data_IF_389949471183
#
_entry.id   IF_389949471183
#
_cell.length_a   1.000
_cell.length_b   1.000
_cell.length_c   1.000
_cell.angle_alpha   90.00
_cell.angle_beta   90.00
_cell.angle_gamma   90.00
#
_symmetry.space_group_name_H-M   'P 1'
#
loop_
_entity.id
_entity.type
_entity.pdbx_description
1 polymer ?
#
# COMPACT_ATOMS: atom_id res chain seq x y z
N UNK A 1 1.45 21.99 -1.80
CA UNK A 1 1.07 22.98 -2.63
C UNK A 1 1.46 21.98 -4.03
N UNK A 2 1.06 22.51 -5.03
CA UNK A 2 1.17 21.52 -6.69
C UNK A 2 2.16 22.39 -7.56
N UNK A 3 3.01 23.36 -7.18
CA UNK A 3 3.52 23.84 -8.03
C UNK A 3 3.52 24.35 -8.79
N UNK A 4 4.61 24.44 -10.02
CA UNK A 4 4.20 24.56 -11.36
C UNK A 4 3.33 23.49 -12.01
N UNK A 5 2.78 22.62 -11.36
CA UNK A 5 2.30 21.41 -12.50
C UNK A 5 0.39 21.70 -12.09
N UNK A 6 -0.29 21.76 -12.74
CA UNK A 6 -1.82 21.59 -13.42
C UNK A 6 -2.36 20.25 -14.00
N UNK A 7 -3.16 19.82 -13.00
CA UNK A 7 -3.74 18.44 -13.40
C UNK A 7 -5.21 18.63 -13.61
N UNK A 8 -5.90 18.10 -14.67
CA UNK A 8 -7.08 17.90 -14.96
C UNK A 8 -7.75 16.93 -14.86
N UNK A 9 -9.04 16.55 -14.77
CA UNK A 9 -9.74 15.42 -14.68
C UNK A 9 -11.31 16.00 -15.42
N UNK A 10 -10.99 15.11 -16.77
CA UNK A 10 -12.63 15.40 -17.47
C UNK A 10 -13.21 13.83 -17.61
N UNK A 11 -14.16 14.15 -16.78
CA UNK A 11 -15.39 12.75 -16.76
C UNK A 11 -15.77 12.45 -18.10
N UNK A 12 -15.90 11.56 -18.90
CA UNK A 12 -16.51 10.69 -20.05
C UNK A 12 -17.14 9.65 -19.83
N UNK A 13 -18.62 9.77 -20.49
CA UNK A 13 -19.35 8.82 -21.09
C UNK A 13 -19.93 9.04 -21.99
N UNK A 14 -20.50 7.74 -22.32
CA UNK A 14 -20.72 7.07 -23.88
C UNK A 14 -22.43 7.61 -23.17
N UNK A 15 -22.83 7.88 -22.45
CA UNK A 15 -24.30 7.86 -22.01
C UNK A 15 -24.47 9.17 -21.63
N UNK A 16 -24.87 10.59 -22.25
CA UNK A 16 -25.47 11.49 -21.99
C UNK A 16 -26.03 11.95 -20.60
N UNK A 17 -27.18 10.94 -20.14
CA UNK A 17 -27.66 11.06 -18.67
C UNK A 17 -26.43 10.75 -17.67
N UNK A 18 -26.01 9.64 -18.17
CA UNK A 18 -24.59 9.47 -16.90
C UNK A 18 -23.72 10.74 -17.13
N UNK A 19 -23.69 11.60 -17.87
CA UNK A 19 -22.95 12.62 -17.70
C UNK A 19 -23.53 13.87 -17.10
N UNK A 20 -24.43 14.00 -17.18
CA UNK A 20 -25.74 14.72 -16.59
C UNK A 20 -25.84 14.52 -14.88
N UNK A 21 -25.58 13.28 -14.80
CA UNK A 21 -25.99 12.33 -13.20
C UNK A 21 -24.71 12.99 -12.32
N UNK A 22 -23.58 12.80 -13.18
CA UNK A 22 -22.54 12.83 -12.84
C UNK A 22 -22.01 14.23 -12.20
N UNK A 23 -22.43 14.32 -13.38
CA UNK A 23 -21.99 16.55 -13.47
C UNK A 23 -22.42 17.46 -12.15
N UNK A 24 -23.17 17.25 -11.58
CA UNK A 24 -23.82 18.16 -10.23
C UNK A 24 -23.04 17.25 -9.12
N UNK A 25 -22.56 15.90 -8.84
CA UNK A 25 -21.60 15.39 -8.09
C UNK A 25 -20.33 15.76 -7.92
N UNK A 26 -19.55 15.98 -9.30
CA UNK A 26 -18.36 16.67 -9.88
C UNK A 26 -18.11 18.48 -9.10
N UNK A 27 -19.03 18.72 -9.56
CA UNK A 27 -19.72 20.40 -9.45
C UNK A 27 -19.67 20.69 -7.78
N UNK A 28 -20.49 19.75 -7.45
CA UNK A 28 -20.35 19.97 -5.64
C UNK A 28 -18.66 19.74 -5.45
N UNK A 29 -17.87 18.69 -5.79
CA UNK A 29 -16.48 18.43 -5.78
C UNK A 29 -16.07 20.07 -5.67
N UNK A 30 -16.38 20.52 -6.51
CA UNK A 30 -15.24 21.38 -7.07
C UNK A 30 -14.57 22.66 -5.72
N UNK A 31 -13.49 22.97 -5.66
CA UNK A 31 -12.53 23.38 -4.86
C UNK A 31 -12.38 24.59 -5.68
N UNK A 32 -12.44 26.16 -4.75
CA UNK A 32 -12.29 27.31 -5.33
C UNK A 32 -11.08 27.51 -4.57
N UNK A 33 -9.94 27.16 -4.93
CA UNK A 33 -7.92 27.85 -4.48
C UNK A 33 -8.36 29.15 -4.29
N UNK A 34 -8.17 29.95 -3.66
CA UNK A 34 -8.06 31.54 -4.15
C UNK A 34 -6.93 31.72 -4.92
N UNK A 35 -6.33 31.12 -4.96
CA UNK A 35 -4.29 30.95 -5.91
C UNK A 35 -4.43 29.94 -6.70
N UNK A 36 -5.08 29.10 -7.06
CA UNK A 36 -5.34 28.37 -8.10
C UNK A 36 -4.62 27.11 -8.39
N UNK A 37 -3.92 27.03 -7.04
CA UNK A 37 -2.74 26.26 -7.02
C UNK A 37 -3.67 24.54 -6.94
N UNK A 38 -4.95 24.17 -6.66
CA UNK A 38 -5.50 23.07 -6.55
C UNK A 38 -6.71 22.89 -7.05
N UNK A 39 -6.82 21.82 -7.60
CA UNK A 39 -8.58 21.63 -8.56
C UNK A 39 -9.24 21.39 -7.61
N UNK A 40 -9.10 20.33 -6.41
CA UNK A 40 -9.74 19.79 -5.96
C UNK A 40 -9.38 19.46 -3.89
N UNK A 41 -9.93 19.23 -3.17
CA UNK A 41 -9.55 18.87 -1.63
C UNK A 41 -9.51 17.13 -1.38
N UNK A 42 -8.78 16.60 -1.01
CA UNK A 42 -8.52 14.94 -1.19
C UNK A 42 -8.28 14.69 0.67
N UNK A 43 -8.77 13.81 1.23
CA UNK A 43 -8.98 13.08 2.69
C UNK A 43 -7.54 12.78 3.06
N UNK A 44 -7.09 12.49 1.94
CA UNK A 44 -5.38 11.73 2.39
C UNK A 44 -4.31 12.44 2.87
N UNK A 45 -4.50 13.80 3.49
CA UNK A 45 -3.81 14.04 3.94
C UNK A 45 -3.62 14.12 5.38
N UNK A 46 -2.32 14.10 5.97
CA UNK A 46 -2.16 13.71 7.67
C UNK A 46 -1.26 14.95 8.55
N UNK A 47 -1.65 14.91 9.74
CA UNK A 47 -0.48 15.80 10.74
C UNK A 47 -0.65 17.59 10.11
N UNK A 48 0.94 17.49 9.80
CA UNK A 48 1.48 18.59 9.32
C UNK A 48 1.22 18.64 8.07
N UNK A 49 0.40 18.22 7.08
CA UNK A 49 0.64 18.41 5.63
C UNK A 49 -1.23 17.57 5.14
N UNK A 50 -1.69 18.65 5.46
CA UNK A 50 -3.25 18.81 4.71
C UNK A 50 -3.05 18.05 3.47
N UNK A 51 -2.57 18.40 2.47
CA UNK A 51 -2.06 18.20 1.13
C UNK A 51 -1.81 16.70 1.30
N UNK A 52 -1.03 16.02 2.55
CA UNK A 52 -0.49 14.43 1.95
C UNK A 52 0.68 14.41 1.38
N UNK A 53 1.28 15.78 0.80
CA UNK A 53 2.41 15.96 -0.64
C UNK A 53 2.21 15.17 -1.74
N UNK A 54 1.01 15.33 -1.92
CA UNK A 54 0.46 14.78 -3.30
C UNK A 54 0.60 15.87 -4.33
N UNK A 55 1.97 15.23 -5.20
CA UNK A 55 2.53 16.25 -6.33
C UNK A 55 2.62 15.62 -7.73
N UNK A 56 2.46 14.18 -8.01
CA UNK A 56 2.76 13.72 -9.26
C UNK A 56 1.71 13.07 -9.27
N UNK A 57 1.40 12.72 -10.81
CA UNK A 57 0.61 12.38 -11.63
C UNK A 57 -0.25 11.61 -11.68
N UNK A 58 0.43 10.05 -10.85
CA UNK A 58 -0.47 9.06 -10.45
C UNK A 58 -1.16 9.09 -8.68
N UNK A 59 -0.24 9.81 -8.31
CA UNK A 59 -0.85 9.94 -6.63
C UNK A 59 -1.84 10.77 -7.05
N UNK A 60 -1.36 12.02 -7.41
CA UNK A 60 -2.48 12.90 -7.67
C UNK A 60 -4.16 12.36 -8.08
N UNK A 61 -3.83 11.53 -9.09
CA UNK A 61 -5.02 10.95 -9.98
C UNK A 61 -5.47 9.61 -9.00
N UNK A 62 -4.44 9.26 -8.24
CA UNK A 62 -5.55 8.04 -6.92
C UNK A 62 -6.01 9.11 -6.32
N UNK A 63 -5.56 10.32 -5.64
CA UNK A 63 -6.25 11.21 -4.58
C UNK A 63 -7.40 11.83 -5.46
N UNK A 64 -7.70 12.33 -6.20
CA UNK A 64 -8.71 12.93 -7.00
C UNK A 64 -10.05 11.26 -7.28
N UNK A 65 -9.21 10.10 -8.02
CA UNK A 65 -10.84 9.35 -7.48
C UNK A 65 -11.22 8.66 -6.49
N UNK A 66 -10.08 9.00 -5.06
CA UNK A 66 -9.98 8.26 -4.39
C UNK A 66 -11.45 9.65 -3.33
N UNK A 67 -11.16 11.12 -3.63
CA UNK A 67 -12.20 11.36 -3.14
C UNK A 67 -13.72 12.02 -3.59
N UNK A 68 -13.43 11.40 -5.55
CA UNK A 68 -14.80 10.86 -6.46
C UNK A 68 -15.41 9.93 -5.38
N UNK A 69 -14.27 8.35 -5.15
CA UNK A 69 -15.28 7.80 -4.51
C UNK A 69 -15.82 8.05 -2.94
N UNK A 70 -14.96 8.77 -2.03
CA UNK A 70 -15.58 9.09 -1.10
C UNK A 70 -16.85 9.67 -1.15
N UNK A 71 -17.19 11.11 -1.94
CA UNK A 71 -18.54 11.84 -2.32
C UNK A 71 -19.72 11.07 -3.20
N UNK A 72 -18.84 10.45 -3.73
CA UNK A 72 -20.03 9.32 -4.55
C UNK A 72 -20.84 8.65 -3.93
N UNK A 73 -19.66 7.69 -3.18
CA UNK A 73 -20.61 6.71 -2.15
C UNK A 73 -21.01 6.86 -0.95
N UNK A 74 -20.29 7.80 -0.41
CA UNK A 74 -20.85 8.51 0.62
C UNK A 74 -21.76 9.69 0.87
N UNK A 75 -22.69 9.78 -0.03
CA UNK A 75 -23.56 10.84 0.25
C UNK A 75 -23.69 11.46 1.23
N UNK A 76 -22.72 12.83 1.77
CA UNK A 76 -22.46 13.33 3.21
C UNK A 76 -23.43 14.33 2.32
N UNK A 77 -25.36 14.34 2.90
CA UNK A 77 -25.46 14.83 3.57
C UNK A 77 -24.90 15.58 4.17
N UNK A 78 -25.08 16.74 4.48
CA UNK A 78 -23.93 17.63 5.50
C UNK A 78 -24.78 17.56 7.13
N UNK A 79 -25.16 16.66 7.74
CA UNK A 79 -26.10 16.51 9.04
C UNK A 79 -26.27 15.34 9.36
N UNK A 80 -26.45 14.25 9.05
CA UNK A 80 -26.46 12.65 9.73
C UNK A 80 -25.24 11.78 9.74
N UNK A 81 -24.58 11.26 11.07
CA UNK A 81 -23.87 10.65 11.53
C UNK A 81 -24.19 9.21 10.73
N UNK A 82 -23.50 8.35 10.36
CA UNK A 82 -23.31 7.05 9.68
C UNK A 82 -23.73 7.21 8.53
N UNK A 83 -22.68 7.21 7.20
CA UNK A 83 -22.93 6.88 6.07
C UNK A 83 -23.13 5.39 5.92
N UNK A 84 -24.42 5.61 5.79
CA UNK A 84 -24.72 3.97 4.71
C UNK A 84 -24.64 4.17 3.44
N UNK A 85 -23.93 3.37 2.67
CA UNK A 85 -23.09 3.04 1.48
C UNK A 85 -24.49 2.89 0.72
N UNK A 86 -24.53 3.68 -0.31
CA UNK A 86 -25.76 3.28 -1.43
C UNK A 86 -25.09 2.88 -2.62
N UNK A 87 -25.09 1.30 -2.59
CA UNK A 87 -24.78 0.11 -3.45
C UNK A 87 -25.29 0.59 -4.87
N UNK A 88 -26.52 0.60 -4.78
CA UNK A 88 -27.97 1.18 -5.82
C UNK A 88 -27.06 2.32 -6.66
N UNK A 89 -27.01 3.58 -6.21
CA UNK A 89 -26.39 4.81 -6.89
C UNK A 89 -24.97 4.51 -7.20
N UNK A 90 -24.05 3.60 -6.76
CA UNK A 90 -22.75 3.04 -6.87
C UNK A 90 -22.98 2.49 -8.56
N UNK A 91 -23.20 1.55 -8.57
CA UNK A 91 -24.09 0.50 -9.71
C UNK A 91 -24.55 1.53 -10.51
N UNK A 92 -25.55 2.44 -10.63
CA UNK A 92 -25.80 3.41 -11.14
C UNK A 92 -25.23 4.23 -11.73
N UNK A 93 -23.99 4.50 -11.06
CA UNK A 93 -23.08 5.84 -11.72
C UNK A 93 -21.85 5.41 -11.98
N UNK A 94 -21.74 4.21 -11.50
CA UNK A 94 -20.49 3.15 -12.15
C UNK A 94 -20.79 2.28 -13.57
N UNK A 95 -22.20 1.51 -12.63
CA UNK A 95 -22.32 0.33 -13.96
C UNK A 95 -23.76 1.01 -14.97
N UNK A 96 -24.29 0.94 -14.47
CA UNK A 96 -25.78 0.87 -15.41
C UNK A 96 -25.72 1.89 -16.30
N UNK A 97 -25.97 1.45 -17.40
CA UNK A 97 -26.18 1.80 -19.24
C UNK A 97 -24.69 1.92 -19.92
N UNK A 98 -24.00 3.03 -18.55
CA UNK A 98 -22.36 2.80 -19.43
C UNK A 98 -21.23 3.61 -18.52
N UNK A 99 -20.09 2.68 -18.48
CA UNK A 99 -18.52 3.21 -17.94
C UNK A 99 -18.40 4.72 -18.02
N UNK A 100 -17.56 4.79 -16.32
CA UNK A 100 -17.16 6.58 -16.12
C UNK A 100 -15.84 6.31 -16.60
N UNK A 101 -15.49 7.44 -17.52
CA UNK A 101 -13.95 6.95 -17.48
C UNK A 101 -13.71 8.43 -17.73
N UNK A 102 -12.44 8.94 -17.38
CA UNK A 102 -11.83 10.11 -17.13
C UNK A 102 -10.53 10.03 -18.19
N UNK A 103 -10.55 11.13 -18.76
CA UNK A 103 -9.28 11.87 -19.60
C UNK A 103 -8.22 12.50 -18.48
N UNK A 104 -7.12 12.21 -17.67
CA UNK A 104 -6.20 12.41 -16.65
C UNK A 104 -5.48 13.05 -17.56
N UNK A 105 -5.46 14.66 -17.87
CA UNK A 105 -3.99 15.21 -18.00
C UNK A 105 -3.41 16.03 -17.07
N UNK A 106 -2.07 15.78 -17.51
CA UNK A 106 -0.87 16.94 -16.77
C UNK A 106 0.03 17.87 -17.42
N UNK A 107 -0.27 18.90 -16.95
CA UNK A 107 0.77 20.09 -17.43
C UNK A 107 1.43 20.51 -17.05
N UNK A 108 2.95 20.68 -17.25
CA UNK A 108 4.07 21.54 -15.98
C UNK A 108 4.04 23.42 -16.84
N UNK A 109 4.11 24.35 -15.90
CA UNK A 109 3.87 25.90 -16.04
C UNK A 109 5.54 25.65 -16.60
N UNK A 110 5.97 26.71 -17.70
CA UNK A 110 7.04 26.86 -18.99
C UNK A 110 7.19 28.43 -18.92
N UNK A 111 7.40 29.48 -17.83
CA UNK A 111 7.09 30.91 -17.50
C UNK A 111 5.63 31.35 -18.09
N UNK A 112 4.80 31.63 -18.97
CA UNK A 112 3.85 31.93 -19.89
C UNK A 112 2.72 30.81 -20.50
N UNK A 113 3.24 29.83 -20.62
CA UNK A 113 3.01 28.52 -21.02
C UNK A 113 2.72 27.48 -20.85
N UNK A 114 2.00 26.50 -20.83
CA UNK A 114 1.85 25.09 -20.19
C UNK A 114 2.37 23.96 -21.04
N UNK A 115 3.54 23.26 -21.06
CA UNK A 115 3.58 21.94 -21.45
C UNK A 115 2.73 20.79 -21.12
N UNK A 116 2.40 20.29 -21.88
CA UNK A 116 2.12 19.11 -21.37
C UNK A 116 2.56 17.80 -21.38
N UNK A 117 2.80 17.04 -20.10
CA UNK A 117 3.35 15.81 -19.65
C UNK A 117 2.62 14.48 -19.90
N UNK A 118 1.31 14.51 -19.95
CA UNK A 118 0.18 13.54 -19.99
C UNK A 118 -0.57 13.39 -20.54
N UNK A 119 -1.62 12.92 -21.29
CA UNK A 119 -2.71 12.55 -21.52
C UNK A 119 -3.33 11.16 -21.32
N UNK A 120 -3.71 10.60 -20.54
CA UNK A 120 -4.04 9.75 -20.04
C UNK A 120 -5.73 8.99 -19.77
N UNK A 121 -6.26 8.08 -20.86
CA UNK A 121 -7.81 7.57 -20.98
C UNK A 121 -7.64 6.83 -19.52
N UNK A 122 -8.08 7.03 -18.74
CA UNK A 122 -8.23 6.16 -18.00
C UNK A 122 -10.14 5.72 -18.01
N UNK A 123 -9.62 4.36 -18.40
CA UNK A 123 -11.17 3.67 -18.52
C UNK A 123 -11.87 2.42 -17.49
N UNK A 124 -10.86 3.07 -16.22
CA UNK A 124 -11.02 1.44 -14.90
C UNK A 124 -11.89 2.12 -13.53
N UNK A 125 -12.30 3.03 -13.79
CA UNK A 125 -12.86 3.77 -12.38
C UNK A 125 -13.76 2.97 -11.84
N UNK A 126 -14.95 2.18 -12.19
CA UNK A 126 -15.11 1.21 -11.62
C UNK A 126 -14.50 -0.06 -10.88
N UNK A 127 -13.36 -0.34 -11.40
CA UNK A 127 -12.13 -1.11 -10.89
C UNK A 127 -11.62 -0.46 -9.76
N UNK A 128 -11.59 0.31 -9.85
CA UNK A 128 -10.78 1.26 -8.62
C UNK A 128 -11.92 1.94 -7.52
N UNK A 129 -12.95 1.97 -7.97
CA UNK A 129 -14.11 2.22 -7.02
C UNK A 129 -14.42 0.66 -6.14
N UNK A 130 -14.15 -0.48 -6.77
CA UNK A 130 -14.20 -1.80 -6.46
C UNK A 130 -13.17 -1.76 -5.14
N UNK A 131 -12.03 -1.05 -5.41
CA UNK A 131 -10.93 -2.04 -4.86
C UNK A 131 -11.08 -0.89 -3.35
N UNK A 132 -11.46 0.60 -3.43
CA UNK A 132 -11.64 1.39 -2.45
C UNK A 132 -12.45 0.55 -1.71
N UNK A 133 -13.78 0.27 -2.22
CA UNK A 133 -14.47 -0.28 -1.07
C UNK A 133 -13.89 -1.66 -0.50
N UNK A 134 -13.48 -2.86 -1.02
CA UNK A 134 -12.87 -4.19 -0.88
C UNK A 134 -11.71 -3.82 0.10
N UNK A 135 -10.76 -2.39 0.24
CA UNK A 135 -10.12 -1.88 1.05
C UNK A 135 -10.98 -1.39 2.65
N UNK A 136 -12.27 -0.79 2.68
CA UNK A 136 -12.81 -0.14 3.39
C UNK A 136 -13.77 -0.78 4.65
N UNK A 137 -14.02 -1.85 3.53
CA UNK A 137 -14.82 -3.44 4.28
C UNK A 137 -13.35 -3.91 5.17
N UNK A 138 -12.52 -4.43 4.05
CA UNK A 138 -11.35 -4.94 5.23
C UNK A 138 -10.67 -3.72 6.25
N UNK A 139 -11.21 -2.86 6.68
CA UNK A 139 -10.67 -1.67 7.47
C UNK A 139 -9.05 -1.20 7.06
N UNK A 140 -9.21 -1.66 5.89
CA UNK A 140 -7.42 -0.72 5.54
C UNK A 140 -7.49 0.74 5.53
N UNK A 141 -6.73 1.25 6.44
CA UNK A 141 -6.64 2.68 6.51
C UNK A 141 -5.59 3.34 5.10
N UNK A 142 -6.33 3.54 4.03
CA UNK A 142 -5.88 4.05 3.07
C UNK A 142 -4.78 5.08 3.29
N UNK A 143 -5.55 6.12 4.04
CA UNK A 143 -4.70 7.72 3.87
C UNK A 143 -3.53 7.47 5.05
N UNK A 144 -3.30 6.08 5.99
CA UNK A 144 -2.10 5.52 6.02
C UNK A 144 -1.21 4.76 5.35
N UNK A 145 -1.63 3.94 4.35
CA UNK A 145 -1.16 3.60 3.09
C UNK A 145 -0.68 4.47 2.87
N UNK A 146 -0.65 5.65 2.30
CA UNK A 146 -0.58 6.71 1.47
C UNK A 146 0.64 7.21 2.07
N UNK A 147 0.52 7.80 3.97
CA UNK A 147 1.77 8.27 4.33
C UNK A 147 2.73 7.26 4.77
N UNK A 148 2.94 5.83 4.75
CA UNK A 148 3.53 4.59 4.56
C UNK A 148 5.02 5.06 3.27
N UNK A 149 3.92 5.33 2.50
CA UNK A 149 4.76 5.49 0.79
C UNK A 149 5.62 6.12 1.05
N UNK A 150 5.55 7.41 1.84
CA UNK A 150 6.83 9.06 1.45
C UNK A 150 7.60 8.29 2.33
N UNK A 151 8.92 8.91 1.56
CA UNK A 151 10.58 8.25 1.77
C UNK A 151 10.65 9.61 2.49
N UNK A 152 10.25 10.06 4.11
CA UNK A 152 11.14 11.00 4.76
C UNK A 152 12.32 11.31 4.84
N UNK A 153 13.40 9.93 4.27
CA UNK A 153 14.78 10.29 4.55
C UNK A 153 15.69 10.83 3.21
N UNK A 154 14.62 11.23 2.32
CA UNK A 154 15.08 11.66 1.03
C UNK A 154 15.20 13.38 1.45
N UNK A 155 16.38 13.69 0.79
CA UNK A 155 16.73 15.17 1.08
C UNK A 155 16.19 15.90 0.48
N UNK A 156 15.91 15.98 -0.94
CA UNK A 156 14.96 16.47 -1.95
C UNK A 156 13.41 16.34 -2.01
N UNK A 157 12.78 17.13 -1.91
CA UNK A 157 11.38 17.07 -1.13
C UNK A 157 11.15 16.43 -2.76
N UNK A 158 11.26 16.63 -4.19
CA UNK A 158 10.73 16.15 -5.09
C UNK A 158 10.82 14.43 -4.88
N UNK A 159 11.78 14.07 -4.24
CA UNK A 159 11.89 12.80 -4.40
C UNK A 159 11.39 11.34 -3.53
N UNK A 160 11.11 12.44 -2.10
CA UNK A 160 9.98 12.06 -1.41
C UNK A 160 8.85 11.01 -1.94
N UNK A 161 8.36 11.19 -2.70
CA UNK A 161 6.98 10.49 -3.48
C UNK A 161 7.23 9.76 -4.48
N UNK A 162 8.46 9.63 -5.21
CA UNK A 162 8.95 8.47 -6.42
C UNK A 162 8.31 7.19 -6.39
N UNK A 163 8.23 6.75 -4.85
CA UNK A 163 7.78 5.57 -5.06
C UNK A 163 6.65 5.46 -4.69
N UNK A 164 5.58 6.67 -4.16
CA UNK A 164 4.61 6.50 -3.93
C UNK A 164 3.43 6.75 -4.84
N UNK A 165 3.99 7.38 -5.94
CA UNK A 165 3.64 7.68 -7.18
C UNK A 165 3.70 6.43 -8.41
N UNK A 166 4.89 5.81 -8.03
CA UNK A 166 4.92 4.02 -8.51
C UNK A 166 4.12 3.48 -8.51
N UNK A 167 3.60 3.65 -7.07
CA UNK A 167 2.80 2.49 -6.27
C UNK A 167 1.40 2.73 -7.33
N UNK A 168 1.06 4.31 -6.76
CA UNK A 168 -0.73 4.90 -7.37
C UNK A 168 -0.53 4.05 -9.29
N UNK A 169 0.39 4.71 -9.99
CA UNK A 169 0.27 4.43 -10.95
C UNK A 169 0.22 2.62 -11.25
N UNK A 170 1.04 1.49 -10.68
CA UNK A 170 0.29 0.19 -10.99
C UNK A 170 -0.82 0.11 -10.23
N UNK A 171 -1.17 0.26 -9.36
CA UNK A 171 -2.67 0.29 -8.64
C UNK A 171 -3.70 0.66 -9.95
N UNK A 172 -3.46 1.73 -9.95
CA UNK A 172 -4.43 1.90 -11.48
C UNK A 172 -4.10 1.38 -12.40
N UNK A 173 -3.15 0.86 -13.00
CA UNK A 173 -2.93 0.17 -14.33
C UNK A 173 -2.48 -1.76 -13.95
N UNK A 174 -3.39 -1.92 -12.74
CA UNK A 174 -3.80 -2.89 -12.40
C UNK A 174 -2.35 -4.43 -12.51
N UNK A 175 -1.42 -3.38 -12.17
CA UNK A 175 0.04 -4.06 -11.81
C UNK A 175 0.10 -4.52 -10.79
N UNK A 176 0.90 -5.86 -10.10
CA UNK A 176 1.71 -5.89 -9.07
C UNK A 176 2.69 -5.03 -8.50
N UNK A 177 2.42 -4.40 -7.34
CA UNK A 177 2.96 -4.06 -6.54
C UNK A 177 3.87 -4.69 -5.56
N UNK A 178 4.50 -5.74 -6.11
CA UNK A 178 4.86 -6.96 -5.23
C UNK A 178 7.09 -6.28 -4.55
N UNK A 179 7.27 -5.79 -5.60
CA UNK A 179 8.92 -4.93 -5.10
C UNK A 179 8.57 -3.69 -4.42
N UNK A 180 7.89 -3.02 -4.66
CA UNK A 180 7.29 -1.80 -3.80
C UNK A 180 7.25 -2.53 -2.80
N UNK A 181 6.27 -3.02 -2.71
CA UNK A 181 5.84 -3.01 -1.05
C UNK A 181 6.98 -3.66 -0.32
N UNK A 182 7.78 -5.00 -0.88
CA UNK A 182 8.72 -5.42 -0.52
C UNK A 182 10.53 -4.41 -0.09
N UNK A 183 10.41 -3.66 -0.68
CA UNK A 183 11.39 -2.21 -1.08
C UNK A 183 10.86 -1.30 0.48
N UNK A 184 9.36 -1.19 0.43
CA UNK A 184 9.25 -0.16 0.65
C UNK A 184 9.13 -0.80 2.42
N UNK A 185 8.77 -1.42 2.88
CA UNK A 185 8.49 -2.21 3.66
C UNK A 185 9.74 -2.60 4.70
N UNK A 186 10.65 -2.71 3.82
CA UNK A 186 12.39 -3.42 4.21
C UNK A 186 12.62 -1.58 4.97
N UNK A 187 12.22 -0.70 4.35
CA UNK A 187 12.88 0.96 4.64
C UNK A 187 12.09 1.17 5.88
N UNK A 188 11.01 0.84 6.20
CA UNK A 188 10.39 0.82 7.48
C UNK A 188 10.49 0.52 8.28
N UNK A 189 11.04 -0.96 8.50
CA UNK A 189 11.60 -2.27 9.53
C UNK A 189 12.78 -1.60 9.87
N UNK A 190 13.66 -1.59 9.00
CA UNK A 190 14.70 -1.34 9.07
C UNK A 190 15.24 -0.28 8.42
N UNK A 191 15.06 1.28 9.30
CA UNK A 191 15.61 2.19 8.74
C UNK A 191 17.23 2.82 8.27
N UNK A 192 17.45 3.04 8.05
CA UNK A 192 19.23 3.47 7.73
C UNK A 192 19.95 4.40 8.55
N UNK A 193 18.66 5.18 9.08
CA UNK A 193 19.43 6.09 10.21
C UNK A 193 18.97 5.75 11.73
N UNK A 194 19.41 4.65 11.92
CA UNK A 194 19.18 4.12 13.46
C UNK A 194 19.10 4.61 14.77
N UNK A 195 19.96 6.22 14.48
CA UNK A 195 19.60 7.43 16.01
C UNK A 195 18.78 7.80 16.12
N UNK A 196 17.79 7.89 15.45
CA UNK A 196 16.51 8.92 15.52
C UNK A 196 15.14 8.84 14.55
N UNK A 197 15.23 7.84 14.27
CA UNK A 197 13.85 6.76 13.55
C UNK A 197 13.64 5.87 14.38
N UNK A 198 12.02 6.02 15.30
CA UNK A 198 11.56 4.85 15.66
C UNK A 198 10.92 4.13 14.31
N UNK A 199 11.27 2.54 14.72
CA UNK A 199 10.47 1.73 13.88
C UNK A 199 9.07 1.94 13.88
N UNK A 200 8.64 1.99 12.41
CA UNK A 200 7.37 1.81 11.96
C UNK A 200 6.73 0.90 11.49
N UNK A 201 5.68 0.42 11.65
CA UNK A 201 4.84 -0.46 11.98
C UNK A 201 3.75 -0.30 10.57
N UNK A 202 4.46 -1.34 9.31
CA UNK A 202 3.74 -1.52 7.97
C UNK A 202 2.80 -2.12 7.46
N UNK A 203 2.25 -2.64 9.12
CA UNK A 203 1.01 -3.25 8.81
C UNK A 203 -0.44 -2.65 7.64
N UNK A 204 -0.51 -1.90 7.74
CA UNK A 204 -1.58 -0.59 6.81
C UNK A 204 -1.44 -0.95 5.46
N UNK A 205 0.37 -1.02 4.87
CA UNK A 205 0.58 -1.07 3.38
C UNK A 205 0.94 -2.28 3.65
N UNK A 206 0.76 -3.64 4.15
CA UNK A 206 1.00 -5.04 3.79
C UNK A 206 -0.44 -5.23 3.50
N UNK A 207 -1.27 -5.06 4.47
CA UNK A 207 -3.00 -5.46 4.51
C UNK A 207 -3.42 -5.14 3.43
N UNK A 208 -3.10 -3.62 2.98
CA UNK A 208 -3.55 -3.16 1.51
C UNK A 208 -2.96 -4.05 0.39
N UNK A 209 -1.66 -4.37 0.51
CA UNK A 209 -0.54 -5.43 -0.70
C UNK A 209 -1.91 -6.70 -0.48
N UNK A 210 -1.74 -7.26 0.41
CA UNK A 210 -2.57 -8.52 0.67
C UNK A 210 -3.67 -8.67 -0.06
N UNK A 211 -4.50 -7.92 -0.05
CA UNK A 211 -5.87 -7.51 -0.42
C UNK A 211 -5.93 -6.97 -1.86
N UNK A 212 -5.25 -6.09 -2.48
CA UNK A 212 -5.11 -5.65 -3.41
C UNK A 212 -4.58 -6.82 -4.80
N UNK A 213 -3.52 -7.63 -4.03
CA UNK A 213 -2.85 -8.74 -4.79
C UNK A 213 -4.05 -9.61 -5.29
N UNK A 214 -4.52 -10.02 -4.12
CA UNK A 214 -6.08 -11.63 -4.68
C UNK A 214 -7.04 -10.97 -5.13
N UNK A 215 -7.14 -9.55 -5.65
CA UNK A 215 -8.43 -8.88 -6.25
C UNK A 215 -7.44 -9.03 -8.21
N UNK A 216 -6.49 -8.74 -8.13
CA UNK A 216 -5.94 -8.22 -9.34
C UNK A 216 -5.57 -9.86 -10.35
N UNK A 217 -5.02 -10.69 -9.38
CA UNK A 217 -4.65 -12.13 -9.64
C UNK A 217 -3.89 -11.92 -10.88
N UNK A 218 -2.45 -11.10 -11.35
CA UNK A 218 -1.89 -10.99 -12.13
C UNK A 218 -0.70 -11.75 -11.77
N UNK A 219 -0.93 -12.61 -10.64
CA UNK A 219 0.53 -13.33 -10.02
C UNK A 219 0.33 -14.72 -10.57
N UNK A 220 1.12 -15.57 -10.68
CA UNK A 220 1.36 -17.08 -10.88
C UNK A 220 1.22 -17.86 -9.57
N UNK A 221 1.10 -17.33 -8.50
CA UNK A 221 0.46 -18.03 -7.27
C UNK A 221 -0.63 -17.86 -7.04
N UNK A 222 -1.21 -19.11 -6.65
CA UNK A 222 -2.53 -19.36 -6.45
C UNK A 222 -2.84 -19.36 -5.35
N UNK A 223 -3.91 -18.39 -4.30
CA UNK A 223 -4.56 -17.87 -3.03
C UNK A 223 -3.96 -18.79 -2.15
N UNK A 224 -3.67 -20.38 -2.18
CA UNK A 224 -3.47 -21.18 -1.21
C UNK A 224 -1.95 -21.10 -1.28
N UNK A 225 -1.35 -21.00 -2.35
CA UNK A 225 0.19 -20.68 -2.45
C UNK A 225 0.61 -19.32 -1.34
N UNK A 226 -0.02 -18.03 -1.70
CA UNK A 226 0.16 -16.67 -1.30
C UNK A 226 -0.20 -17.36 0.38
N UNK A 227 -1.03 -18.28 0.79
CA UNK A 227 -1.25 -18.37 2.30
C UNK A 227 0.11 -18.55 2.70
N UNK A 228 0.35 -19.97 1.94
CA UNK A 228 2.08 -20.81 2.41
C UNK A 228 2.68 -20.22 2.53
N UNK A 229 3.25 -18.57 1.99
CA UNK A 229 4.48 -17.88 1.44
C UNK A 229 4.37 -17.06 3.00
N UNK A 230 2.96 -16.21 2.63
CA UNK A 230 2.30 -15.55 4.00
C UNK A 230 2.27 -16.11 5.89
N UNK A 231 2.58 -17.46 5.55
CA UNK A 231 2.17 -18.16 6.91
C UNK A 231 3.95 -18.90 7.42
N UNK A 232 4.85 -18.89 6.31
CA UNK A 232 5.82 -19.02 6.50
C UNK A 232 6.66 -18.06 7.10
N UNK A 233 6.39 -16.78 6.02
CA UNK A 233 6.48 -15.65 6.67
C UNK A 233 6.17 -15.31 8.12
N UNK A 234 5.24 -15.14 8.06
CA UNK A 234 4.53 -15.10 9.83
C UNK A 234 5.69 -15.83 10.92
N UNK A 235 6.07 -17.01 10.67
CA UNK A 235 6.68 -17.75 11.87
C UNK A 235 7.88 -17.91 11.87
N UNK A 236 8.62 -17.31 10.72
CA UNK A 236 9.97 -17.03 10.73
C UNK A 236 10.04 -15.35 11.28
N UNK A 237 8.93 -14.46 11.36
CA UNK A 237 9.40 -13.54 11.46
C UNK A 237 8.70 -13.53 13.38
N UNK A 238 8.44 -14.37 13.58
CA UNK A 238 7.50 -14.20 14.90
C UNK A 238 8.62 -15.52 16.13
N UNK A 239 9.46 -15.92 15.02
CA UNK A 239 10.30 -17.31 15.97
C UNK A 239 11.02 -16.83 17.01
N UNK A 240 11.40 -15.43 17.22
CA UNK A 240 12.44 -14.75 18.31
C UNK A 240 11.32 -14.33 19.37
N UNK A 241 9.80 -14.63 19.04
CA UNK A 241 9.02 -14.34 20.25
C UNK A 241 8.45 -15.37 20.97
N UNK A 242 8.57 -17.06 20.48
CA UNK A 242 8.35 -17.93 21.10
C UNK A 242 8.82 -18.64 21.71
N UNK A 243 9.94 -18.70 22.22
CA UNK A 243 10.76 -18.47 22.85
C UNK A 243 10.93 -18.05 24.65
N UNK A 244 10.57 -18.57 25.28
CA UNK A 244 9.60 -18.20 27.17
C UNK A 244 9.82 -16.74 27.26
N UNK A 245 9.64 -15.86 27.23
CA UNK A 245 10.10 -14.62 27.17
C UNK A 245 9.89 -14.07 29.15
N UNK A 246 9.27 -14.88 29.69
CA UNK A 246 8.78 -14.54 30.53
C UNK A 246 10.16 -14.64 32.16
N UNK A 247 11.80 -15.18 31.21
CA UNK A 247 13.05 -15.14 32.06
C UNK A 247 13.90 -13.97 31.35
N UNK A 248 13.64 -13.90 29.97
CA UNK A 248 14.71 -13.04 29.01
C UNK A 248 15.24 -11.63 29.71
N UNK A 249 16.42 -11.59 29.69
CA UNK A 249 16.77 -9.94 29.69
C UNK A 249 16.69 -9.54 28.35
N UNK A 250 16.72 -8.25 28.73
CA UNK A 250 15.94 -6.97 26.92
C UNK A 250 17.53 -7.12 26.35
N UNK A 251 18.74 -7.39 26.68
CA UNK A 251 19.81 -7.64 26.23
C UNK A 251 20.57 -9.03 25.05
N UNK A 252 19.34 -9.83 25.61
CA UNK A 252 18.81 -11.41 24.84
C UNK A 252 18.16 -11.25 23.81
N UNK A 253 16.38 -10.56 24.33
CA UNK A 253 15.80 -10.43 22.89
C UNK A 253 16.38 -9.28 22.17
N UNK A 254 16.79 -8.16 22.54
CA UNK A 254 18.22 -7.08 21.49
C UNK A 254 18.88 -8.22 20.61
N UNK A 255 19.73 -8.69 20.94
CA UNK A 255 21.03 -9.69 20.22
C UNK A 255 19.80 -10.68 19.56
N UNK A 256 18.87 -11.57 19.77
CA UNK A 256 18.06 -12.80 18.82
C UNK A 256 17.52 -11.79 17.64
N UNK A 257 17.16 -10.43 18.15
CA UNK A 257 16.00 -9.79 17.04
C UNK A 257 17.01 -8.93 16.06
N UNK A 258 18.37 -8.79 16.60
CA UNK A 258 19.54 -8.51 15.44
C UNK A 258 20.03 -9.58 14.75
N UNK A 259 20.37 -11.01 15.31
CA UNK A 259 20.28 -11.87 14.33
C UNK A 259 19.22 -12.33 13.30
N UNK A 260 18.22 -12.18 13.72
CA UNK A 260 16.89 -12.37 13.25
C UNK A 260 16.90 -11.76 11.98
N UNK A 261 17.54 -10.17 12.40
CA UNK A 261 17.40 -9.06 10.91
C UNK A 261 18.16 -9.35 10.07
N UNK A 262 19.95 -10.26 10.48
CA UNK A 262 20.96 -10.84 9.74
C UNK A 262 20.16 -12.02 8.77
N UNK A 263 19.51 -12.68 9.14
CA UNK A 263 18.46 -14.07 8.51
C UNK A 263 17.93 -13.17 7.17
N UNK A 264 17.06 -12.72 7.67
CA UNK A 264 15.90 -11.60 7.10
C UNK A 264 16.88 -10.91 5.55
N UNK A 265 17.68 -10.47 5.99
CA UNK A 265 18.73 -10.03 4.53
C UNK A 265 19.08 -10.59 4.24
N UNK A 266 19.52 -12.24 4.51
CA UNK A 266 19.86 -12.89 3.61
C UNK A 266 18.81 -14.08 2.80
N UNK A 267 17.79 -13.83 3.72
CA UNK A 267 16.51 -14.50 2.63
C UNK A 267 16.23 -13.60 1.53
N UNK A 268 15.88 -12.35 2.17
CA UNK A 268 15.57 -11.26 0.59
C UNK A 268 16.62 -11.42 -0.36
N UNK A 269 17.48 -11.28 -0.27
CA UNK A 269 18.73 -11.53 -1.37
C UNK A 269 19.37 -12.72 -1.73
N UNK A 270 18.14 -13.98 -1.21
CA UNK A 270 18.55 -15.08 -2.44
C UNK A 270 17.47 -15.21 -3.67
N UNK A 271 18.52 -15.73 -4.48
CA UNK A 271 18.23 -15.35 -6.35
C UNK A 271 17.47 -17.21 -6.75
N UNK A 272 17.77 -18.10 -6.23
CA UNK A 272 17.54 -19.40 -6.40
C UNK A 272 16.60 -19.91 -5.65
N UNK A 273 15.38 -20.96 -5.94
CA UNK A 273 14.90 -22.29 -5.14
C UNK A 273 15.21 -22.90 -4.05
N UNK A 274 16.09 -23.21 -4.54
CA UNK A 274 17.85 -24.32 -4.00
C UNK A 274 18.30 -23.54 -2.63
N UNK A 275 18.76 -22.27 -2.95
CA UNK A 275 19.20 -21.56 -1.98
C UNK A 275 18.48 -21.43 -0.95
N UNK A 276 17.25 -20.92 -1.16
CA UNK A 276 16.38 -20.20 -0.21
C UNK A 276 15.81 -21.69 0.45
N UNK A 277 15.62 -22.84 0.00
CA UNK A 277 14.97 -23.79 1.20
C UNK A 277 16.49 -24.21 1.90
N UNK A 278 17.65 -24.40 1.29
CA UNK A 278 18.91 -24.31 2.80
C UNK A 278 19.08 -23.14 3.19
N UNK A 279 18.43 -21.78 3.19
CA UNK A 279 18.45 -21.26 3.79
C UNK A 279 17.07 -21.31 4.73
N UNK A 280 15.74 -21.63 4.68
CA UNK A 280 14.79 -22.28 5.76
C UNK A 280 15.10 -23.20 6.46
N UNK A 281 16.13 -24.32 5.90
CA UNK A 281 16.81 -25.15 6.90
C UNK A 281 17.69 -24.63 8.19
N UNK A 282 18.41 -23.78 7.76
CA UNK A 282 19.52 -23.48 8.79
C UNK A 282 18.41 -22.36 9.46
N UNK A 283 17.44 -21.79 9.03
CA UNK A 283 16.62 -21.15 10.42
C UNK A 283 15.80 -22.03 11.03
N UNK A 284 15.40 -23.53 10.52
CA UNK A 284 14.84 -24.42 11.38
C UNK A 284 15.77 -24.53 12.41
N UNK A 285 16.85 -25.30 12.21
CA UNK A 285 17.96 -25.44 12.79
C UNK A 285 19.00 -24.23 13.96
N UNK A 286 18.93 -23.38 13.49
CA UNK A 286 19.15 -22.00 14.21
C UNK A 286 17.88 -21.81 15.52
N UNK A 287 17.04 -21.70 15.28
CA UNK A 287 15.76 -21.14 15.94
C UNK A 287 15.06 -22.39 17.25
N UNK A 288 15.51 -23.43 16.51
CA UNK A 288 14.75 -24.75 16.78
C UNK A 288 13.60 -24.93 16.74
N UNK A 289 12.72 -26.11 17.36
CA UNK A 289 11.29 -26.26 16.52
C UNK A 289 10.34 -25.26 16.87
N UNK A 290 10.75 -23.72 17.72
CA UNK A 290 9.91 -22.37 17.39
C UNK A 290 9.57 -22.05 15.97
N UNK A 291 10.01 -22.37 15.15
CA UNK A 291 9.46 -22.37 13.73
C UNK A 291 8.51 -23.46 13.47
N UNK A 292 8.58 -24.75 13.86
CA UNK A 292 7.41 -25.44 13.54
C UNK A 292 6.70 -25.66 12.29
N UNK A 293 7.48 -25.82 11.65
CA UNK A 293 7.19 -25.50 10.05
C UNK A 293 6.68 -27.11 9.56
N UNK A 294 5.64 -27.51 9.19
CA UNK A 294 4.81 -28.83 9.23
C UNK A 294 5.44 -29.63 8.07
N UNK A 295 5.19 -31.20 7.98
CA UNK A 295 6.39 -31.67 7.06
C UNK A 295 5.57 -31.35 5.86
N UNK A 296 6.01 -31.03 4.42
CA UNK A 296 5.27 -30.68 3.48
C UNK A 296 5.01 -29.59 2.85
N UNK A 297 4.82 -28.76 4.09
CA UNK A 297 4.33 -27.28 4.12
C UNK A 297 4.00 -26.83 2.49
N UNK A 298 5.40 -27.26 2.01
CA UNK A 298 6.11 -26.09 0.77
C UNK A 298 6.01 -27.36 -0.60
N UNK A 299 5.41 -28.80 -0.24
CA UNK A 299 5.42 -29.41 -1.66
C UNK A 299 3.93 -29.30 -1.86
N UNK A 300 4.64 -29.15 -3.58
CA UNK A 300 4.13 -28.61 -4.88
C UNK A 300 3.59 -27.14 -4.79
N UNK A 301 3.94 -26.08 -3.69
CA UNK A 301 3.31 -24.87 -3.35
C UNK A 301 4.77 -24.00 -3.73
N UNK A 302 5.72 -24.37 -3.42
CA UNK A 302 6.92 -23.73 -3.88
C UNK A 302 7.43 -24.26 -5.00
N UNK A 303 7.77 -23.78 -6.37
CA UNK A 303 7.98 -23.85 -7.48
C UNK A 303 9.22 -23.04 -8.07
N UNK A 304 9.75 -23.34 -9.28
CA UNK A 304 10.70 -22.52 -9.75
C UNK A 304 9.79 -21.17 -10.40
N UNK A 305 8.47 -21.48 -11.20
CA UNK A 305 7.83 -20.32 -11.53
C UNK A 305 7.14 -19.82 -10.87
N UNK A 306 7.17 -19.71 -9.62
CA UNK A 306 6.47 -18.91 -8.91
C UNK A 306 7.32 -18.47 -7.48
N UNK A 307 8.50 -18.31 -7.61
CA UNK A 307 9.81 -18.85 -6.47
C UNK A 307 9.51 -17.36 -6.21
N UNK A 308 9.47 -16.54 -7.24
CA UNK A 308 10.16 -15.14 -6.94
C UNK A 308 9.15 -14.04 -6.23
N UNK A 309 7.86 -14.56 -6.68
CA UNK A 309 6.40 -14.05 -5.65
C UNK A 309 6.51 -14.89 -4.22
N UNK A 310 6.57 -15.99 -4.44
CA UNK A 310 6.54 -16.47 -3.06
C UNK A 310 7.48 -16.16 -2.02
N UNK A 311 8.66 -16.19 -2.59
CA UNK A 311 9.92 -15.20 -1.46
C UNK A 311 9.08 -13.87 -1.09
N UNK A 312 8.97 -12.95 -2.13
CA UNK A 312 8.19 -11.76 -1.56
C UNK A 312 7.18 -11.58 -0.92
N UNK A 313 6.50 -12.26 -1.00
CA UNK A 313 5.13 -12.78 0.23
C UNK A 313 5.72 -13.04 1.88
N UNK A 314 6.37 -14.34 1.67
CA UNK A 314 7.17 -14.63 2.86
C UNK A 314 7.97 -13.43 3.42
N UNK A 315 8.83 -12.81 2.80
CA UNK A 315 9.60 -11.45 3.42
C UNK A 315 8.98 -10.81 3.41
N UNK A 316 7.95 -10.54 2.87
CA UNK A 316 6.80 -9.47 3.52
C UNK A 316 6.22 -10.14 4.36
N UNK A 317 5.93 -10.59 5.14
CA UNK A 317 5.01 -11.33 5.82
C UNK A 317 6.09 -11.18 7.01
N UNK A 318 7.26 -11.74 6.60
CA UNK A 318 8.19 -11.66 8.07
C UNK A 318 8.64 -10.85 8.62
N UNK A 319 8.56 -9.51 7.37
CA UNK A 319 9.04 -8.13 8.46
C UNK A 319 8.00 -7.54 9.22
N UNK A 320 6.52 -8.13 8.86
CA UNK A 320 5.54 -7.23 9.45
C UNK A 320 5.69 -7.88 11.03
N UNK A 321 5.84 -9.22 11.19
CA UNK A 321 5.91 -9.87 12.30
C UNK A 321 7.32 -9.70 13.28
N UNK A 322 8.22 -9.65 12.69
CA UNK A 322 9.23 -9.14 12.83
C UNK A 322 9.26 -7.98 13.65
N UNK A 323 8.74 -6.42 13.14
CA UNK A 323 7.94 -5.13 13.42
C UNK A 323 7.29 -5.53 14.85
N UNK A 324 6.21 -6.54 14.67
CA UNK A 324 5.45 -6.38 15.70
C UNK A 324 5.90 -6.88 16.83
N UNK A 325 6.58 -8.29 16.89
CA UNK A 325 7.46 -8.91 18.04
C UNK A 325 8.07 -7.41 19.02
N UNK A 326 9.37 -6.73 17.83
CA UNK A 326 10.18 -5.89 17.80
C UNK A 326 9.26 -4.31 18.91
N UNK A 327 8.18 -4.34 18.43
CA UNK A 327 7.62 -3.38 18.91
C UNK A 327 6.86 -3.71 20.40
N UNK A 328 6.47 -5.03 20.57
CA UNK A 328 6.03 -4.88 21.95
C UNK A 328 7.19 -5.84 23.11
N UNK A 329 8.41 -6.02 22.37
CA UNK A 329 8.98 -6.47 23.19
C UNK A 329 9.99 -5.17 24.40
N UNK A 330 9.53 -3.85 23.32
CA UNK A 330 10.12 -2.44 23.59
C UNK A 330 9.47 -1.81 24.22
N UNK A 331 8.19 -2.20 24.50
CA UNK A 331 6.83 -1.47 24.70
C UNK A 331 7.09 -1.73 26.40
N UNK A 332 7.19 -2.80 26.52
CA UNK A 332 6.80 -3.75 27.59
C UNK A 332 7.39 -3.48 28.79
N UNK A 333 8.56 -2.79 28.48
CA UNK A 333 9.90 -2.22 29.56
C UNK A 333 10.20 -1.23 29.72
N UNK A 334 9.29 -0.18 28.86
CA UNK A 334 9.03 1.27 29.33
C UNK A 334 8.11 1.46 30.40
N UNK A 335 7.20 0.87 30.61
CA UNK A 335 6.38 0.81 31.94
C UNK A 335 6.56 0.14 33.12
N UNK A 336 7.60 -0.28 33.25
CA UNK A 336 8.44 -0.68 34.39
C UNK A 336 9.95 0.24 35.10
#
# INVERSE_FOLDING_TARGET
MQGDNIFAFFPYSVSFEKMLDVYNTLQDGKYEDPNLFKNFQHPLGFEKYADGYFQKTFEVTFAFLHTLYRRVLLHQKADEDVGVLNWEEMCNLAISKAPLEFVVLHAESKGKTSMGKMVWPFRDSVYFFRLMESMEKSKINIKEVMRLLIDFSQKNQENKTILRNRFCERILKKKTVLDIVEERAWDIVFPQDQKNSKPQNPSSLIDFFLKYESIIKEGKMTDEERSVAVTLGKTIGLCVSKRDNETRSKNEIERDLKRLKGDLIKLKKVRKLTDFLSEIERLEVRYDFSLGIPDGLLDGKLRDDNFREFKGYCTISAMQAYSNVRYYALKEKEGN
#
